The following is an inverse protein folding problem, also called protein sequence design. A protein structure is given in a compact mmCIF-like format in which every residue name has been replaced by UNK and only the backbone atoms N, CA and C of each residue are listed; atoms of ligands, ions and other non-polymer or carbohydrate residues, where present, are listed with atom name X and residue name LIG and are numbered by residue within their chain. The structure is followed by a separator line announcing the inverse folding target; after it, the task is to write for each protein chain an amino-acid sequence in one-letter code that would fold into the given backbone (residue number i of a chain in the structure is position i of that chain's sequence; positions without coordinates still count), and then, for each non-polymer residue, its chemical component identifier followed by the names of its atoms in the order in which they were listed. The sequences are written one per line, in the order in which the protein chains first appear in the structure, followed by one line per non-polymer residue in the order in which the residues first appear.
data_IF_170744775478
#
_entry.id   IF_170744775478
#
_cell.length_a   1.000
_cell.length_b   1.000
_cell.length_c   1.000
_cell.angle_alpha   90.00
_cell.angle_beta   90.00
_cell.angle_gamma   90.00
#
_symmetry.space_group_name_H-M   'P 1'
#
loop_
_entity.id
_entity.type
_entity.pdbx_description
1 polymer ?
#
# COMPACT_ATOMS: atom_id res chain seq x y z
N UNK A 1 0.10 1.60 -4.03
CA UNK A 1 1.26 0.49 -4.32
C UNK A 1 2.47 1.00 -3.56
N UNK A 2 2.88 0.25 -2.31
CA UNK A 2 4.32 0.53 -1.55
C UNK A 2 5.70 -0.18 -2.57
N UNK A 3 6.40 0.18 -1.75
CA UNK A 3 7.52 -0.29 -2.44
C UNK A 3 8.10 -1.94 -2.16
N UNK A 4 6.74 -2.07 -1.42
CA UNK A 4 7.03 -3.43 -0.66
C UNK A 4 6.41 -4.56 -1.90
N UNK A 5 7.14 -6.15 -1.31
CA UNK A 5 6.76 -7.39 -2.38
C UNK A 5 5.06 -7.82 -2.30
N UNK A 6 4.44 -6.94 -1.33
CA UNK A 6 2.52 -7.35 -1.02
C UNK A 6 1.92 -6.96 -2.16
N UNK A 7 2.10 -5.47 -2.16
CA UNK A 7 1.26 -4.61 -3.04
C UNK A 7 1.16 -4.94 -4.28
N UNK A 8 2.40 -4.96 -5.30
CA UNK A 8 3.04 -5.52 -6.42
C UNK A 8 1.52 -6.92 -7.00
N UNK A 9 1.89 -7.46 -6.07
CA UNK A 9 0.87 -9.14 -5.73
C UNK A 9 -0.49 -8.71 -6.02
N UNK A 10 -0.57 -7.99 -4.91
CA UNK A 10 -2.12 -7.97 -4.67
C UNK A 10 -3.09 -7.40 -5.88
N UNK A 11 -2.13 -6.20 -6.66
CA UNK A 11 -2.80 -5.51 -7.69
C UNK A 11 -2.64 -6.45 -9.03
N UNK A 12 -1.84 -7.33 -9.31
CA UNK A 12 -1.76 -8.69 -10.09
C UNK A 12 -2.85 -9.54 -9.90
N UNK A 13 -3.00 -9.52 -8.50
CA UNK A 13 -4.12 -10.83 -8.81
C UNK A 13 -5.70 -10.19 -8.81
N UNK A 14 -5.90 -8.88 -8.72
CA UNK A 14 -6.99 -8.34 -9.17
C UNK A 14 -7.16 -7.94 -10.32
N UNK A 15 -5.78 -7.33 -11.25
CA UNK A 15 -6.28 -7.16 -12.15
C UNK A 15 -6.39 -8.85 -13.12
N UNK A 16 -5.80 -10.09 -12.75
CA UNK A 16 -5.92 -11.16 -13.29
C UNK A 16 -7.83 -11.52 -13.32
N UNK A 17 -8.60 -10.78 -12.24
CA UNK A 17 -10.47 -11.06 -12.23
C UNK A 17 -10.69 -10.30 -12.69
N UNK A 18 -9.64 -8.88 -14.38
CA UNK A 18 -10.58 -8.40 -14.87
C UNK A 18 -10.96 -6.59 -14.20
N UNK A 19 -10.36 -6.71 -13.49
CA UNK A 19 -10.33 -5.02 -12.74
C UNK A 19 -9.55 -4.23 -13.22
N UNK A 20 -9.87 -3.08 -13.67
CA UNK A 20 -8.73 -1.76 -13.87
C UNK A 20 -8.42 -1.39 -12.44
N UNK A 21 -7.17 -0.36 -12.48
CA UNK A 21 -6.59 -0.30 -11.36
C UNK A 21 -5.97 0.29 -11.45
N UNK A 22 -6.05 1.36 -10.95
CA UNK A 22 -5.04 2.78 -10.35
C UNK A 22 -4.13 2.84 -9.15
N UNK A 23 -3.20 3.08 -9.10
CA UNK A 23 -2.18 2.90 -8.19
C UNK A 23 -2.24 4.52 -7.39
N UNK A 24 -2.05 4.11 -6.02
CA UNK A 24 -1.77 5.63 -4.99
C UNK A 24 -0.66 4.73 -3.79
N UNK A 25 0.28 5.99 -4.11
CA UNK A 25 1.56 6.01 -3.50
C UNK A 25 1.45 7.09 -2.44
N UNK A 26 2.12 6.88 -1.12
CA UNK A 26 2.13 8.00 -0.33
C UNK A 26 3.79 8.23 -0.19
N UNK A 27 4.18 9.34 -0.60
CA UNK A 27 5.56 9.68 0.05
C UNK A 27 5.96 10.70 0.98
N UNK A 28 6.96 10.52 1.74
CA UNK A 28 7.20 11.54 2.93
C UNK A 28 8.72 12.39 2.60
N UNK A 29 8.72 12.59 1.82
CA UNK A 29 10.32 13.62 2.17
C UNK A 29 10.30 14.93 2.70
N UNK A 30 11.23 15.14 3.98
CA UNK A 30 12.62 14.53 2.89
C UNK A 30 13.20 12.88 3.89
N UNK A 31 12.15 11.91 4.49
CA UNK A 31 12.46 10.91 5.03
C UNK A 31 12.53 9.58 4.35
N UNK A 32 11.50 9.82 3.23
CA UNK A 32 11.79 9.06 2.11
C UNK A 32 12.07 9.17 0.45
N UNK A 33 13.11 8.68 0.49
CA UNK A 33 14.83 9.13 -1.28
C UNK A 33 13.56 9.09 -2.25
N UNK A 34 14.07 9.74 -3.21
CA UNK A 34 13.13 10.19 -4.65
C UNK A 34 13.62 8.34 -5.33
N UNK A 35 14.80 7.95 -4.87
CA UNK A 35 15.23 6.60 -5.28
C UNK A 35 13.94 5.49 -4.58
N UNK A 36 12.96 5.66 -3.59
CA UNK A 36 11.77 4.99 -3.07
C UNK A 36 10.54 5.45 -4.15
N UNK A 37 10.28 6.78 -4.27
CA UNK A 37 9.40 6.74 -5.17
C UNK A 37 9.61 5.75 -6.85
N UNK A 38 11.21 6.11 -7.33
CA UNK A 38 11.19 5.58 -8.91
C UNK A 38 11.27 4.27 -8.27
N UNK A 39 11.43 3.48 -7.39
CA UNK A 39 10.86 1.77 -6.91
C UNK A 39 9.29 1.91 -7.20
N UNK A 40 8.56 2.85 -6.73
CA UNK A 40 7.32 2.33 -7.02
C UNK A 40 6.60 2.37 -8.33
N UNK A 41 7.29 3.64 -8.92
CA UNK A 41 6.71 3.52 -10.54
C UNK A 41 7.51 2.47 -11.44
N UNK A 42 8.59 1.77 -11.15
CA UNK A 42 9.10 0.91 -12.23
C UNK A 42 8.43 -0.37 -11.49
N UNK A 43 7.78 -0.61 -10.36
CA UNK A 43 6.73 -1.47 -9.84
C UNK A 43 5.24 -1.57 -10.58
N UNK A 44 5.02 -0.17 -10.64
CA UNK A 44 3.57 0.10 -11.61
C UNK A 44 4.01 -0.62 -13.08
N UNK A 45 5.29 -0.02 -13.29
CA UNK A 45 5.23 -0.58 -15.06
C UNK A 45 6.01 -2.06 -15.23
N UNK A 46 6.42 -2.68 -13.76
CA UNK A 46 6.41 -3.80 -14.35
C UNK A 46 4.47 -4.79 -13.81
N UNK A 47 3.98 -4.48 -13.55
CA UNK A 47 2.43 -4.72 -13.70
C UNK A 47 1.54 -4.30 -14.77
N UNK A 48 2.27 -3.25 -15.18
CA UNK A 48 0.91 -3.03 -16.41
C UNK A 48 0.80 -4.16 -17.39
N UNK A 49 1.73 -5.08 -17.81
CA UNK A 49 1.27 -6.00 -18.75
C UNK A 49 -0.08 -6.73 -18.42
N UNK A 50 -0.35 -6.64 -17.24
CA UNK A 50 -1.57 -7.41 -16.47
C UNK A 50 -2.72 -6.25 -16.67
N UNK A 51 -2.15 -5.26 -15.91
CA UNK A 51 -3.44 -4.00 -15.72
C UNK A 51 -3.51 -3.41 -16.61
N UNK A 52 -2.77 -3.22 -18.02
CA UNK A 52 -3.06 -2.16 -19.29
C UNK A 52 -2.63 -0.55 -18.43
N UNK A 53 -3.13 0.46 -19.21
CA UNK A 53 -2.80 1.56 -18.98
C UNK A 53 -3.23 1.79 -17.15
N UNK A 54 -2.81 2.49 -16.62
CA UNK A 54 -2.64 2.45 -15.20
C UNK A 54 -2.14 3.71 -14.70
N UNK A 55 -3.03 4.80 -13.98
CA UNK A 55 -2.27 6.01 -13.13
C UNK A 55 -1.80 5.83 -12.26
N UNK A 56 -0.89 6.01 -11.99
CA UNK A 56 -0.30 5.99 -10.70
C UNK A 56 -0.05 7.94 -9.76
N UNK A 57 -1.09 7.67 -8.55
CA UNK A 57 -1.36 9.31 -8.17
C UNK A 57 0.01 8.82 -6.88
N UNK A 58 0.74 10.28 -6.79
CA UNK A 58 2.19 10.28 -5.27
C UNK A 58 1.53 11.25 -4.59
N UNK A 59 1.45 10.95 -3.38
CA UNK A 59 0.54 11.38 -2.22
C UNK A 59 1.88 12.07 -1.47
N UNK A 60 1.86 13.62 -1.44
CA UNK A 60 2.87 13.85 -0.37
C UNK A 60 2.06 13.84 1.01
N UNK A 61 2.94 12.99 2.04
CA UNK A 61 2.06 12.49 3.15
C UNK A 61 2.93 12.88 4.69
N UNK A 62 4.02 13.58 4.29
CA UNK A 62 4.82 14.09 5.08
C UNK A 62 3.69 15.13 6.47
N UNK A 63 3.36 15.58 5.89
CA UNK A 63 2.42 16.84 7.41
C UNK A 63 1.79 15.62 7.70
N UNK A 64 0.93 14.93 7.21
CA UNK A 64 -0.11 14.07 8.03
C UNK A 64 0.75 13.48 8.89
N UNK A 65 1.49 12.71 8.74
CA UNK A 65 2.51 11.47 8.91
C UNK A 65 3.43 12.35 10.47
N UNK A 66 3.79 13.61 10.41
CA UNK A 66 4.14 14.36 11.32
C UNK A 66 3.41 14.91 12.31
N UNK A 67 2.10 15.16 12.23
CA UNK A 67 1.33 15.57 12.96
C UNK A 67 0.19 14.29 13.86
N UNK A 68 0.86 13.16 13.15
CA UNK A 68 0.32 12.24 14.15
C UNK A 68 1.46 11.58 15.18
N UNK A 69 2.28 11.87 14.19
CA UNK A 69 3.20 11.28 15.65
C UNK A 69 3.35 12.33 16.74
N UNK A 70 3.27 13.61 16.37
CA UNK A 70 3.48 14.69 17.30
C UNK A 70 2.16 14.69 18.18
N UNK A 71 1.11 14.16 17.95
CA UNK A 71 -0.15 14.33 18.32
C UNK A 71 -1.00 13.12 18.71
N UNK A 72 -0.31 11.99 18.99
CA UNK A 72 -0.79 10.78 19.02
C UNK A 72 0.10 9.74 20.18
N UNK A 73 -0.50 8.80 20.56
CA UNK A 73 0.52 7.57 22.02
C UNK A 73 1.03 6.99 20.54
N UNK A 74 2.00 6.61 20.70
CA UNK A 74 3.35 6.43 20.21
C UNK A 74 2.76 4.47 19.60
N UNK A 75 2.04 3.76 20.55
CA UNK A 75 1.07 2.63 20.15
C UNK A 75 -0.11 2.68 19.27
N UNK A 76 -0.19 3.92 19.19
CA UNK A 76 -1.73 4.01 17.82
C UNK A 76 -0.64 4.87 16.79
N UNK A 77 0.25 4.96 16.42
CA UNK A 77 0.81 5.94 15.32
C UNK A 77 0.63 5.10 14.03
N UNK A 78 1.40 3.39 14.21
CA UNK A 78 0.79 2.86 12.69
C UNK A 78 -0.38 2.87 12.56
N UNK A 79 -1.72 2.46 13.08
CA UNK A 79 -3.05 2.19 13.17
C UNK A 79 -3.78 3.30 12.56
N UNK A 80 -3.41 5.03 13.38
CA UNK A 80 -4.02 6.53 12.67
C UNK A 80 -3.31 6.63 11.48
N UNK A 81 -1.88 6.26 11.15
CA UNK A 81 -1.68 6.64 10.12
C UNK A 81 -2.12 5.72 8.99
N UNK A 82 -2.31 4.64 8.98
CA UNK A 82 -3.39 3.40 8.08
C UNK A 82 -4.65 4.04 8.05
N UNK A 83 -5.29 4.05 8.92
CA UNK A 83 -6.54 5.06 8.80
C UNK A 83 -6.78 6.29 7.78
N UNK A 84 -5.88 6.90 8.37
CA UNK A 84 -5.30 8.21 7.34
C UNK A 84 -5.52 8.39 5.94
N UNK A 85 -4.42 7.13 5.52
CA UNK A 85 -4.13 6.76 3.89
C UNK A 85 -5.32 6.33 3.72
N UNK A 86 -6.14 5.31 4.31
CA UNK A 86 -7.44 4.92 3.76
C UNK A 86 -8.58 6.19 3.32
N UNK A 87 -8.43 7.27 4.51
CA UNK A 87 -9.15 8.22 3.96
C UNK A 87 -8.68 8.94 2.66
N UNK A 88 -7.56 9.04 2.76
CA UNK A 88 -7.21 9.83 1.17
C UNK A 88 -6.96 8.65 0.10
N UNK A 89 -7.04 7.44 0.49
CA UNK A 89 -7.50 6.58 -0.65
C UNK A 89 -8.76 6.69 -0.90
N UNK A 90 -9.82 6.68 -0.28
CA UNK A 90 -10.88 7.13 -0.48
C UNK A 90 -11.43 7.91 -1.28
N UNK A 91 -11.14 9.05 -0.75
CA UNK A 91 -11.24 10.34 -1.72
C UNK A 91 -11.00 10.74 -3.31
N UNK A 92 -9.16 10.18 -3.24
CA UNK A 92 -9.25 10.00 -4.40
C UNK A 92 -9.74 9.19 -5.15
N UNK A 93 -9.98 7.60 -4.72
CA UNK A 93 -10.99 6.77 -5.51
C UNK A 93 -12.26 7.27 -5.90
N UNK A 94 -12.79 8.43 -5.04
CA UNK A 94 -14.12 8.71 -5.46
C UNK A 94 -14.35 9.58 -6.13
N UNK A 95 -12.77 10.48 -6.64
CA UNK A 95 -12.62 11.17 -7.53
C UNK A 95 -12.36 10.70 -8.51
N UNK A 96 -11.86 9.75 -8.94
CA UNK A 96 -11.64 8.98 -10.11
C UNK A 96 -12.33 7.71 -10.48
N UNK A 97 -13.84 7.47 -9.98
CA UNK A 97 -15.25 6.98 -10.72
C UNK A 97 -14.28 5.62 -10.14
N UNK A 98 -13.63 5.29 -9.17
CA UNK A 98 -13.26 3.62 -8.86
C UNK A 98 -14.27 3.58 -7.43
N UNK A 99 -14.67 2.07 -7.59
CA UNK A 99 -16.18 1.15 -6.87
C UNK A 99 -15.32 0.63 -5.70
N UNK A 100 -13.91 0.56 -5.50
CA UNK A 100 -13.25 -0.79 -4.53
C UNK A 100 -11.80 -0.03 -4.19
N UNK A 101 -11.14 -0.44 -3.30
CA UNK A 101 -9.84 -0.44 -2.60
C UNK A 101 -9.41 -1.54 -3.03
N UNK A 102 -8.13 -1.57 -2.89
CA UNK A 102 -7.39 -2.79 -3.22
C UNK A 102 -6.00 -2.56 -1.98
N UNK A 103 -5.53 -3.70 -0.81
CA UNK A 103 -4.57 -3.85 -0.27
C UNK A 103 -3.45 -5.01 -0.49
N UNK A 104 -2.36 -5.04 -0.19
CA UNK A 104 -1.56 -5.74 0.07
C UNK A 104 -1.64 -6.66 1.53
N UNK A 105 -2.84 -6.08 2.04
CA UNK A 105 -2.53 -6.87 3.54
C UNK A 105 -2.93 -8.72 3.70
N UNK A 106 -2.06 -9.46 4.63
CA UNK A 106 -2.54 -10.34 4.68
C UNK A 106 -2.20 -10.55 6.38
N UNK A 107 -3.17 -11.34 6.59
CA UNK A 107 -3.43 -11.52 8.39
C UNK A 107 -2.45 -11.83 8.98
N UNK A 108 -1.96 -11.47 9.97
CA UNK A 108 -1.35 -11.95 11.22
C UNK A 108 0.26 -11.64 10.50
N UNK A 109 0.73 -11.33 9.22
CA UNK A 109 2.00 -10.96 8.88
C UNK A 109 2.47 -9.64 9.35
N UNK A 110 2.30 -9.15 10.08
CA UNK A 110 2.77 -7.66 10.90
C UNK A 110 1.75 -7.59 11.92
N UNK A 111 1.98 -7.20 13.25
CA UNK A 111 1.40 -6.54 14.04
C UNK A 111 0.35 -5.22 13.64
N UNK A 112 0.16 -5.01 12.79
CA UNK A 112 -0.83 -3.82 12.39
C UNK A 112 -1.83 -4.58 11.09
N UNK A 113 -1.72 -5.85 11.35
CA UNK A 113 -2.70 -6.61 10.18
C UNK A 113 -3.60 -7.83 10.61
N UNK A 114 -3.94 -7.42 12.68
CA UNK A 114 -4.72 -8.02 13.31
C UNK A 114 -6.21 -7.67 12.42
N UNK A 115 -7.14 -8.92 12.82
CA UNK A 115 -8.82 -8.59 12.43
C UNK A 115 -9.37 -7.31 13.01
N UNK A 116 -9.00 -6.93 14.65
CA UNK A 116 -9.10 -5.82 14.94
C UNK A 116 -8.17 -4.57 14.75
N UNK A 117 -7.50 -4.77 14.10
CA UNK A 117 -6.19 -3.32 13.55
C UNK A 117 -7.06 -3.58 12.12
N UNK A 118 -7.24 -4.12 11.33
CA UNK A 118 -7.89 -4.51 9.73
C UNK A 118 -9.58 -3.09 10.15
N UNK A 119 -10.45 -3.87 10.70
CA UNK A 119 -11.68 -3.05 11.61
C UNK A 119 -11.59 -1.64 11.88
N UNK A 120 -10.78 -1.53 12.61
CA UNK A 120 -10.49 0.04 12.34
C UNK A 120 -9.79 0.53 11.26
N UNK A 121 -9.29 0.31 10.21
CA UNK A 121 -8.40 0.72 9.17
C UNK A 121 -9.82 0.76 8.22
N UNK A 122 -10.89 0.31 8.38
CA UNK A 122 -11.84 -0.05 7.39
C UNK A 122 -13.19 0.66 7.44
N UNK A 123 -13.47 1.39 8.92
CA UNK A 123 -13.99 1.85 9.71
C UNK A 123 -13.82 3.60 8.76
N UNK A 124 -12.32 3.56 8.73
CA UNK A 124 -12.11 4.88 7.89
C UNK A 124 -12.69 5.57 6.80
N UNK A 125 -13.05 4.61 6.01
CA UNK A 125 -13.59 4.65 4.40
C UNK A 125 -14.73 3.97 4.22
N UNK A 126 -15.71 4.54 3.36
CA UNK A 126 -16.78 3.57 3.10
C UNK A 126 -16.78 2.57 1.58
N UNK A 127 -16.15 2.90 0.94
CA UNK A 127 -15.46 2.07 -0.47
C UNK A 127 -15.38 0.14 0.40
N UNK A 128 -15.72 -0.78 -0.42
CA UNK A 128 -15.45 -2.14 -0.34
C UNK A 128 -13.51 -1.94 -0.43
N UNK A 129 -13.11 -3.01 0.40
CA UNK A 129 -11.52 -3.43 0.55
C UNK A 129 -11.64 -4.41 -0.03
N UNK A 130 -11.15 -4.78 -0.90
CA UNK A 130 -10.49 -5.96 -1.57
C UNK A 130 -9.37 -6.18 -0.89
N UNK A 131 -8.86 -7.67 -0.33
CA UNK A 131 -7.94 -8.09 0.02
C UNK A 131 -7.09 -9.33 -0.57
N UNK A 132 -6.74 -9.23 -1.61
CA UNK A 132 -6.39 -10.69 -1.98
C UNK A 132 -5.04 -11.20 -2.08
N UNK A 133 -4.47 -11.37 -0.80
CA UNK A 133 -3.79 -11.76 0.04
C UNK A 133 -3.82 -12.13 1.43
N UNK A 134 -5.32 -12.22 1.67
CA UNK A 134 -5.55 -11.90 2.98
C UNK A 134 -5.40 -13.77 3.87
N UNK A 135 -5.31 -14.13 3.31
CA UNK A 135 -5.10 -15.65 3.64
C UNK A 135 -3.71 -16.29 3.45
N UNK A 136 -3.01 -15.50 2.52
CA UNK A 136 -1.62 -15.99 1.78
C UNK A 136 -0.87 -15.69 2.82
N UNK A 137 0.23 -16.95 3.16
CA UNK A 137 1.82 -16.52 3.47
C UNK A 137 2.51 -15.97 2.63
N UNK A 138 3.68 -15.89 3.46
CA UNK A 138 4.65 -15.01 3.00
C UNK A 138 5.52 -15.56 1.60
N UNK A 139 5.97 -16.63 1.60
CA UNK A 139 5.98 -17.80 0.82
C UNK A 139 5.50 -17.59 -0.59
N UNK A 140 4.29 -18.36 -0.03
CA UNK A 140 3.22 -18.10 -1.61
C UNK A 140 2.95 -16.80 -2.24
N UNK A 141 3.44 -15.34 -1.44
CA UNK A 141 3.17 -14.07 -1.94
C UNK A 141 4.56 -13.70 -2.75
N UNK A 142 6.08 -14.18 -1.94
CA UNK A 142 7.55 -14.03 -2.40
C UNK A 142 7.04 -15.11 -4.07
N UNK A 143 6.48 -16.02 -3.98
CA UNK A 143 6.47 -17.01 -5.47
C UNK A 143 5.75 -16.45 -6.73
N UNK A 144 4.87 -15.43 -5.52
CA UNK A 144 3.91 -14.78 -7.10
C UNK A 144 4.69 -13.71 -7.32
N UNK A 145 5.09 -12.79 -6.57
CA UNK A 145 6.29 -11.89 -6.93
C UNK A 145 7.27 -12.27 -7.50
N UNK A 146 8.10 -13.41 -7.39
CA UNK A 146 9.19 -13.98 -8.29
C UNK A 146 8.43 -14.19 -9.99
N UNK A 147 7.44 -14.67 -9.89
CA UNK A 147 6.65 -14.89 -11.31
C UNK A 147 6.23 -13.83 -11.98
N UNK A 148 5.71 -12.80 -11.22
CA UNK A 148 5.73 -11.57 -12.02
C UNK A 148 6.95 -10.93 -12.48
N UNK A 149 7.70 -10.82 -12.29
CA UNK A 149 9.10 -10.51 -12.12
C UNK A 149 9.37 -8.91 -11.36
N UNK A 150 8.49 -9.00 -10.22
CA UNK A 150 8.30 -7.86 -9.19
C UNK A 150 9.37 -7.69 -8.02
N UNK A 151 9.50 -9.22 -7.80
CA UNK A 151 10.33 -9.22 -6.53
C UNK A 151 11.95 -8.74 -6.18
N UNK A 152 12.78 -8.55 -7.32
CA UNK A 152 14.02 -8.28 -7.48
C UNK A 152 14.01 -6.77 -7.09
N UNK A 153 12.91 -5.64 -7.32
CA UNK A 153 12.60 -4.68 -7.79
C UNK A 153 11.87 -4.17 -5.63
N UNK A 154 11.41 -4.85 -5.43
CA UNK A 154 10.63 -4.68 -4.28
C UNK A 154 11.62 -5.26 -3.05
N UNK A 155 12.72 -5.77 -3.17
CA UNK A 155 13.89 -6.03 -2.34
C UNK A 155 14.98 -4.84 -2.34
N UNK A 156 14.52 -4.00 -2.91
CA UNK A 156 15.83 -3.14 -3.38
C UNK A 156 15.76 -1.86 -1.65
N UNK A 157 16.87 -1.62 -1.44
CA UNK A 157 16.90 -0.90 0.24
C UNK A 157 16.28 0.66 -0.15
N UNK A 158 15.04 0.03 -0.52
CA UNK A 158 14.51 1.93 -0.23
C UNK A 158 13.79 2.16 0.54
N UNK A 159 12.99 2.51 1.48
CA UNK A 159 12.73 3.10 2.73
C UNK A 159 11.16 3.40 2.20
N UNK A 160 10.10 2.35 2.40
CA UNK A 160 8.53 3.12 2.38
C UNK A 160 8.23 4.28 3.54
N UNK A 161 7.16 5.09 3.42
CA UNK A 161 6.75 6.34 4.29
C UNK A 161 6.32 5.09 5.68
N UNK A 162 5.79 3.93 5.42
CA UNK A 162 5.30 3.11 6.58
C UNK A 162 6.40 2.54 7.71
N UNK A 163 7.80 2.93 7.17
CA UNK A 163 8.22 2.48 8.15
C UNK A 163 9.02 3.78 8.90
N UNK A 164 8.56 4.90 8.31
CA UNK A 164 9.25 6.39 8.71
C UNK A 164 8.36 6.53 10.68
N UNK A 165 9.16 6.85 11.53
CA UNK A 165 9.02 7.06 12.78
C UNK A 165 8.06 5.85 13.34
N UNK A 166 8.08 4.49 12.47
CA UNK A 166 7.46 3.09 13.51
C UNK A 166 8.32 2.73 14.75
N UNK A 167 7.79 3.02 15.75
CA UNK A 167 7.90 2.79 16.77
C UNK A 167 8.94 0.93 16.78
N UNK A 168 10.15 0.85 17.60
CA UNK A 168 11.19 0.15 17.39
C UNK A 168 10.54 -1.32 18.61
#
# INVERSE_FOLDING_TARGET
LSGGIDSPVAAYRMAKRGLALDHIHFASPPYTSERAKLKVKALAQKITPYTGSTNLFVVPYTKPQEYIRDNAPDVLFTVLMRRSMMRIANIIARKQGCEALVTGESLAQVASQTVKALQCTDAAQDLPILRPLIGMDKEEIVTVARRIGTLETSILPYEDCCTVFTPK
#
